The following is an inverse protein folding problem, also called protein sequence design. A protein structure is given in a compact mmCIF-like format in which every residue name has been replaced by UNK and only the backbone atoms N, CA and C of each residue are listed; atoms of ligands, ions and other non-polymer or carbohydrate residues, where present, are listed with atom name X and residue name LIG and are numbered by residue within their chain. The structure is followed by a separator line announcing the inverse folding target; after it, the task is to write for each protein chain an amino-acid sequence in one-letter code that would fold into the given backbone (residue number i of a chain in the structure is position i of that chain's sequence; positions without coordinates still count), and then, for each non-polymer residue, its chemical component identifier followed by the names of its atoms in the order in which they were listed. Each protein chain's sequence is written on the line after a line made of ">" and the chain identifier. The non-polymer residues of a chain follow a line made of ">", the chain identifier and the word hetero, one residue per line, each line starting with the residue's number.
data_IF_137376826186
#
_entry.id   IF_137376826186
#
_cell.length_a   1.000
_cell.length_b   1.000
_cell.length_c   1.000
_cell.angle_alpha   90.00
_cell.angle_beta   90.00
_cell.angle_gamma   90.00
#
_symmetry.space_group_name_H-M   'P 1'
#
loop_
_entity.id
_entity.type
_entity.pdbx_description
1 polymer ?
#
# COMPACT_ATOMS: atom_id res chain seq x y z
N UNK A 1 -43.54 22.81 -16.20
CA UNK A 1 -42.20 22.54 -15.76
C UNK A 1 -41.09 23.16 -16.81
N UNK A 2 -40.62 24.13 -16.44
CA UNK A 2 -39.42 24.49 -17.15
C UNK A 2 -38.94 24.36 -17.59
N UNK A 3 -37.45 24.87 -18.43
CA UNK A 3 -36.15 24.11 -19.42
C UNK A 3 -35.40 24.55 -18.41
N UNK A 4 -35.70 25.60 -17.28
CA UNK A 4 -34.54 26.07 -16.82
C UNK A 4 -34.56 25.06 -14.89
N UNK A 5 -36.15 24.07 -14.43
CA UNK A 5 -35.93 23.30 -14.34
C UNK A 5 -34.91 22.07 -14.44
N UNK A 6 -35.16 21.58 -15.64
CA UNK A 6 -34.23 20.48 -16.45
C UNK A 6 -32.72 20.79 -16.19
N UNK A 7 -32.34 21.95 -16.60
CA UNK A 7 -30.91 22.49 -16.21
C UNK A 7 -30.84 22.23 -14.75
N UNK A 8 -31.35 22.63 -14.34
CA UNK A 8 -30.69 22.60 -12.56
C UNK A 8 -30.12 20.83 -11.86
N UNK A 9 -31.60 20.13 -12.57
CA UNK A 9 -31.47 19.15 -12.14
C UNK A 9 -29.92 17.62 -12.82
N UNK A 10 -29.62 18.23 -14.30
CA UNK A 10 -29.08 17.48 -15.22
C UNK A 10 -27.12 18.12 -14.21
N UNK A 11 -27.67 19.27 -13.84
CA UNK A 11 -26.18 20.11 -13.64
C UNK A 11 -26.42 19.49 -11.67
N UNK A 12 -27.14 19.03 -11.08
CA UNK A 12 -26.80 18.20 -9.55
C UNK A 12 -26.60 16.83 -9.84
N UNK A 13 -27.19 16.02 -11.06
CA UNK A 13 -26.56 15.38 -11.43
C UNK A 13 -25.29 14.88 -11.86
N UNK A 14 -24.40 16.00 -12.41
CA UNK A 14 -22.99 16.07 -12.60
C UNK A 14 -22.47 16.27 -11.04
N UNK A 15 -22.85 17.40 -10.33
CA UNK A 15 -22.01 17.50 -8.99
C UNK A 15 -22.07 16.90 -8.01
N UNK A 16 -23.49 15.53 -8.26
CA UNK A 16 -23.56 14.46 -7.66
C UNK A 16 -22.14 13.33 -7.66
N UNK A 17 -22.34 12.77 -9.66
CA UNK A 17 -21.24 12.27 -9.83
C UNK A 17 -20.00 12.89 -9.77
N UNK A 18 -19.37 13.76 -9.57
CA UNK A 18 -18.16 14.38 -9.15
C UNK A 18 -17.58 14.19 -7.34
N UNK A 19 -18.70 14.15 -6.96
CA UNK A 19 -18.70 14.25 -5.64
C UNK A 19 -18.24 12.80 -5.15
N UNK A 20 -18.75 11.84 -5.63
CA UNK A 20 -18.63 10.51 -5.86
C UNK A 20 -17.21 9.93 -6.47
N UNK A 21 -17.18 10.92 -7.60
CA UNK A 21 -15.55 10.22 -7.88
C UNK A 21 -14.50 10.78 -7.24
N UNK A 22 -14.75 11.90 -6.30
CA UNK A 22 -13.79 12.43 -5.47
C UNK A 22 -13.51 11.36 -4.16
N UNK A 23 -15.04 11.07 -3.45
CA UNK A 23 -14.78 9.97 -2.93
C UNK A 23 -14.20 8.40 -2.90
N UNK A 24 -14.20 7.83 -4.40
CA UNK A 24 -13.74 6.95 -4.66
C UNK A 24 -12.27 6.95 -5.03
N UNK A 25 -11.82 8.45 -5.12
CA UNK A 25 -10.28 8.86 -5.65
C UNK A 25 -9.85 9.05 -3.78
N UNK A 26 -10.04 9.38 -2.52
CA UNK A 26 -10.34 9.14 -1.84
C UNK A 26 -9.89 8.02 -1.15
N UNK A 27 -11.01 6.95 -1.41
CA UNK A 27 -10.62 5.96 -0.83
C UNK A 27 -9.65 4.87 -1.77
N UNK A 28 -9.55 5.15 -2.62
CA UNK A 28 -7.84 5.09 -3.33
C UNK A 28 -6.66 5.29 -2.46
N UNK A 29 -6.88 6.67 -2.39
CA UNK A 29 -5.63 6.83 -1.75
C UNK A 29 -5.15 6.40 -0.23
N UNK A 30 -6.69 6.28 0.35
CA UNK A 30 -6.41 5.47 1.67
C UNK A 30 -6.23 4.06 1.73
N UNK A 31 -6.57 3.55 0.47
CA UNK A 31 -5.61 1.55 0.28
C UNK A 31 -4.47 2.14 -0.12
N UNK A 32 -3.94 2.74 -0.98
CA UNK A 32 -2.58 3.10 -0.54
C UNK A 32 -1.61 3.24 0.16
N UNK A 33 -2.28 4.47 1.02
CA UNK A 33 -1.68 4.60 2.25
C UNK A 33 -1.76 3.14 3.65
N UNK A 34 -2.43 2.73 3.27
CA UNK A 34 -2.58 1.61 4.09
C UNK A 34 -1.98 0.12 3.55
N UNK A 35 -1.40 -0.19 2.32
CA UNK A 35 -0.10 -0.51 1.89
C UNK A 35 0.99 -0.13 2.35
N UNK A 36 1.21 1.41 2.21
CA UNK A 36 2.54 1.98 2.61
C UNK A 36 2.82 1.89 4.05
N UNK A 37 1.75 1.98 5.16
CA UNK A 37 1.57 1.93 6.28
C UNK A 37 2.03 0.48 7.02
N UNK A 38 1.48 -0.74 6.11
CA UNK A 38 1.90 -2.28 6.74
C UNK A 38 3.28 -2.60 6.15
N UNK A 39 4.20 -2.30 4.80
CA UNK A 39 5.31 -2.33 4.61
C UNK A 39 5.93 -1.42 5.53
N UNK A 40 6.17 -0.35 5.53
CA UNK A 40 6.89 0.34 6.78
C UNK A 40 6.97 0.06 8.09
N UNK A 41 5.83 -0.49 8.72
CA UNK A 41 5.85 -1.45 9.58
C UNK A 41 6.54 -2.37 9.81
N UNK A 42 6.57 -3.25 8.20
CA UNK A 42 7.74 -4.31 8.42
C UNK A 42 8.79 -4.11 8.22
N UNK A 43 9.07 -3.07 7.68
CA UNK A 43 10.56 -2.66 7.76
C UNK A 43 10.94 -2.36 9.20
N UNK A 44 10.33 -1.46 9.99
CA UNK A 44 10.74 -1.17 11.25
C UNK A 44 10.82 -1.90 12.36
N UNK A 45 9.89 -3.39 12.34
CA UNK A 45 10.32 -4.67 13.10
C UNK A 45 11.75 -5.36 12.58
N UNK A 46 11.46 -5.50 11.38
CA UNK A 46 13.24 -6.08 10.81
C UNK A 46 14.44 -5.38 11.48
N UNK A 47 14.28 -4.10 11.51
CA UNK A 47 15.58 -3.50 11.74
C UNK A 47 15.43 -3.48 13.72
N UNK A 48 14.66 -3.52 14.15
CA UNK A 48 14.34 -3.82 15.69
C UNK A 48 15.05 -5.58 15.87
N UNK A 49 14.75 -6.46 14.85
CA UNK A 49 14.93 -7.62 15.29
C UNK A 49 17.23 -7.62 14.35
N UNK A 50 17.39 -6.98 13.91
CA UNK A 50 18.82 -6.60 13.15
C UNK A 50 19.79 -5.97 14.84
N UNK A 51 18.53 -5.20 15.31
CA UNK A 51 19.22 -4.77 16.62
C UNK A 51 19.38 -5.91 17.80
N UNK A 52 18.24 -6.56 18.06
CA UNK A 52 18.64 -7.24 19.00
C UNK A 52 19.38 -8.39 18.76
N UNK A 53 19.79 -9.26 17.59
CA UNK A 53 20.93 -10.11 17.13
C UNK A 53 22.40 -9.24 17.24
N UNK A 54 22.27 -7.94 16.95
CA UNK A 54 23.73 -7.21 17.10
C UNK A 54 24.05 -7.34 18.95
N UNK A 55 23.04 -6.55 19.35
CA UNK A 55 23.32 -6.51 21.18
C UNK A 55 23.72 -7.97 21.48
N UNK A 56 23.11 -9.24 21.53
CA UNK A 56 23.29 -10.52 21.64
C UNK A 56 24.76 -11.03 21.16
N UNK A 57 25.31 -10.41 19.74
CA UNK A 57 26.30 -11.13 19.77
C UNK A 57 27.63 -9.98 20.12
N UNK A 58 27.12 -8.87 20.39
CA UNK A 58 27.90 -8.07 21.26
C UNK A 58 28.31 -8.35 22.68
N UNK A 59 27.27 -8.70 23.39
CA UNK A 59 27.03 -9.37 24.57
C UNK A 59 28.06 -10.70 24.85
N UNK A 60 27.65 -11.01 24.00
CA UNK A 60 28.85 -12.83 23.34
C UNK A 60 30.52 -12.59 23.39
N UNK A 61 30.63 -11.51 22.70
CA UNK A 61 31.37 -11.36 22.89
C UNK A 61 32.46 -10.88 23.89
N UNK A 62 31.81 -9.67 24.48
CA UNK A 62 32.43 -9.18 25.66
C UNK A 62 32.21 -10.34 26.77
N UNK A 63 31.32 -11.21 27.39
CA UNK A 63 31.23 -11.99 28.31
C UNK A 63 32.52 -12.95 27.98
N UNK A 64 32.88 -13.64 26.23
CA UNK A 64 34.22 -14.08 26.35
C UNK A 64 35.28 -13.36 26.42
N UNK A 65 35.31 -11.82 26.40
CA UNK A 65 36.52 -11.15 26.86
C UNK A 65 36.95 -11.32 27.65
N UNK A 66 36.03 -10.80 28.88
CA UNK A 66 35.87 -10.71 30.09
C UNK A 66 36.69 -11.84 30.33
N UNK A 67 35.78 -13.12 30.39
CA UNK A 67 36.40 -14.50 30.46
C UNK A 67 37.47 -15.01 30.39
N UNK A 68 37.82 -14.64 28.74
CA UNK A 68 39.63 -14.98 28.84
C UNK A 68 40.34 -13.76 29.74
N UNK A 69 40.48 -12.75 29.83
CA UNK A 69 40.65 -11.52 30.39
C UNK A 69 41.01 -12.19 32.10
N UNK A 70 39.98 -12.68 32.83
CA UNK A 70 40.08 -13.45 34.19
C UNK A 70 41.05 -14.88 33.93
N UNK A 71 40.91 -15.56 33.00
CA UNK A 71 41.68 -16.58 33.01
C UNK A 71 42.97 -16.13 32.83
N UNK A 72 43.39 -15.58 32.13
CA UNK A 72 44.50 -14.74 32.11
C UNK A 72 45.34 -14.71 33.38
N UNK A 73 44.04 -13.64 34.21
CA UNK A 73 44.85 -13.51 35.41
C UNK A 73 44.76 -13.94 36.55
N UNK A 74 43.75 -15.24 36.58
CA UNK A 74 44.03 -16.16 37.96
C UNK A 74 45.49 -17.25 37.32
N UNK A 75 46.37 -17.33 36.19
CA UNK A 75 46.96 -18.32 36.02
C UNK A 75 48.04 -17.96 36.15
N UNK A 76 49.14 -18.40 37.23
CA UNK A 76 50.60 -18.46 37.52
C UNK A 76 51.36 -19.40 36.90
N UNK A 77 50.68 -19.99 36.46
CA UNK A 77 51.17 -21.28 35.60
C UNK A 77 51.26 -21.21 34.54
N UNK A 78 52.23 -21.20 33.25
CA UNK A 78 52.04 -21.83 31.78
C UNK A 78 51.37 -21.19 30.74
N UNK A 79 51.30 -19.54 30.49
CA UNK A 79 50.57 -18.91 29.75
C UNK A 79 50.59 -19.49 28.27
N UNK A 80 51.29 -21.00 27.49
CA UNK A 80 51.04 -21.54 26.44
C UNK A 80 49.59 -22.46 26.90
N UNK A 81 49.47 -22.88 27.81
CA UNK A 81 48.49 -23.72 28.18
C UNK A 81 46.93 -23.12 28.58
N UNK A 82 46.79 -22.05 29.14
CA UNK A 82 45.95 -21.24 29.57
C UNK A 82 45.48 -20.36 27.79
N UNK A 83 46.33 -20.12 26.85
CA UNK A 83 46.04 -19.73 25.65
C UNK A 83 44.83 -21.07 24.95
N UNK A 84 45.59 -22.15 24.71
CA UNK A 84 45.15 -23.23 24.42
C UNK A 84 43.53 -23.46 25.01
N UNK A 85 43.46 -23.67 26.58
CA UNK A 85 42.49 -23.92 26.98
C UNK A 85 41.10 -22.80 26.35
N UNK A 86 41.47 -21.37 26.69
CA UNK A 86 40.80 -20.40 26.16
C UNK A 86 40.47 -20.41 24.47
N UNK A 87 41.47 -20.66 23.38
CA UNK A 87 40.97 -21.23 22.42
C UNK A 87 39.79 -21.92 22.17
N UNK A 88 40.10 -23.20 22.62
CA UNK A 88 39.35 -24.56 22.89
C UNK A 88 37.78 -23.90 23.22
N UNK A 89 37.52 -23.66 24.56
CA UNK A 89 36.17 -23.03 25.31
C UNK A 89 35.75 -22.31 24.09
N UNK A 90 36.56 -20.76 23.39
CA UNK A 90 35.93 -19.93 22.47
C UNK A 90 35.71 -20.53 21.06
N UNK A 91 36.27 -21.76 20.37
CA UNK A 91 36.26 -22.60 19.23
C UNK A 91 34.24 -23.24 19.64
N UNK A 92 34.54 -23.44 20.88
CA UNK A 92 33.31 -24.94 21.38
C UNK A 92 32.40 -23.87 21.76
N UNK A 93 32.37 -22.65 22.13
CA UNK A 93 31.50 -21.59 22.46
C UNK A 93 31.08 -20.48 21.28
N UNK A 94 31.58 -20.92 20.42
CA UNK A 94 31.30 -19.66 19.25
C UNK A 94 30.66 -21.21 18.73
N UNK A 95 31.10 -22.41 18.45
CA UNK A 95 30.30 -23.51 18.05
C UNK A 95 28.71 -23.58 18.58
N UNK A 96 28.63 -23.43 19.80
CA UNK A 96 27.38 -23.67 20.44
C UNK A 96 26.48 -22.57 19.80
N UNK A 97 27.03 -21.64 20.14
CA UNK A 97 26.01 -20.23 19.85
C UNK A 97 26.08 -20.08 17.97
N UNK A 98 26.77 -20.90 17.18
CA UNK A 98 26.21 -21.19 15.94
C UNK A 98 25.27 -22.14 16.32
N UNK A 99 25.23 -22.91 16.49
CA UNK A 99 24.34 -24.16 16.27
C UNK A 99 22.98 -23.44 16.82
N UNK A 100 23.02 -22.86 18.49
CA UNK A 100 22.19 -22.19 18.64
C UNK A 100 21.62 -21.17 17.73
N UNK A 101 22.06 -20.36 16.77
CA UNK A 101 21.59 -19.45 15.65
C UNK A 101 20.68 -20.08 14.61
N UNK A 102 21.45 -21.58 14.57
CA UNK A 102 21.12 -22.07 13.36
C UNK A 102 19.95 -23.05 13.66
N UNK A 103 19.57 -23.42 15.15
CA UNK A 103 18.50 -24.37 15.73
C UNK A 103 17.38 -22.68 15.89
N UNK A 104 17.53 -21.63 16.32
CA UNK A 104 16.69 -20.45 16.36
C UNK A 104 16.04 -20.41 14.67
N UNK A 105 16.80 -20.50 13.46
CA UNK A 105 16.57 -20.15 12.95
C UNK A 105 15.76 -21.65 11.62
N UNK A 106 16.37 -22.63 11.87
CA UNK A 106 16.05 -23.72 11.86
C UNK A 106 14.51 -24.41 12.18
N UNK A 107 13.88 -24.14 13.31
CA UNK A 107 12.91 -24.34 13.98
C UNK A 107 11.91 -23.04 13.43
N UNK A 108 12.58 -22.39 12.52
CA UNK A 108 11.65 -21.11 12.08
C UNK A 108 11.13 -20.62 13.61
N UNK A 109 11.52 -20.14 14.74
CA UNK A 109 11.45 -19.75 15.90
C UNK A 109 11.05 -18.17 15.59
N UNK A 110 11.81 -17.65 14.87
CA UNK A 110 11.99 -15.86 14.00
C UNK A 110 10.72 -16.11 13.00
N UNK A 111 10.78 -17.45 12.65
CA UNK A 111 9.84 -17.27 11.17
C UNK A 111 8.70 -17.50 11.71
N UNK A 112 7.92 -18.44 12.90
CA UNK A 112 6.96 -18.77 13.20
C UNK A 112 6.30 -16.76 14.01
N UNK A 113 6.88 -16.62 15.18
CA UNK A 113 7.29 -15.07 15.46
C UNK A 113 6.48 -13.83 14.38
N UNK A 114 7.29 -13.90 13.76
CA UNK A 114 6.98 -12.92 11.89
C UNK A 114 5.84 -13.51 11.30
N UNK A 115 5.42 -14.92 11.19
CA UNK A 115 4.21 -15.15 10.54
C UNK A 115 3.24 -15.00 11.77
N UNK A 116 3.24 -15.35 12.61
CA UNK A 116 1.76 -14.92 13.47
C UNK A 116 1.30 -13.32 14.04
N UNK A 117 2.37 -13.13 13.88
CA UNK A 117 2.69 -11.15 13.96
C UNK A 117 1.93 -10.70 12.67
N UNK A 118 2.71 -11.27 11.82
CA UNK A 118 2.49 -10.56 10.01
C UNK A 118 0.96 -11.09 9.85
N UNK A 119 0.68 -12.43 9.78
CA UNK A 119 -1.06 -12.92 9.54
C UNK A 119 -2.14 -11.76 10.65
N UNK A 120 -1.73 -11.70 11.76
CA UNK A 120 -2.70 -10.72 12.35
C UNK A 120 -2.58 -9.32 11.88
N UNK A 121 -1.35 -8.80 11.68
CA UNK A 121 -1.35 -7.39 10.97
C UNK A 121 -1.86 -7.10 9.18
N UNK A 122 -1.59 -8.52 8.81
CA UNK A 122 -1.76 -8.73 7.40
C UNK A 122 -3.80 -8.69 6.77
N UNK A 123 -4.14 -9.77 8.15
CA UNK A 123 -5.11 -10.03 8.38
C UNK A 123 -6.05 -8.85 8.49
N UNK A 124 -5.90 -8.26 9.57
CA UNK A 124 -6.57 -6.73 9.98
C UNK A 124 -6.41 -5.86 8.68
N UNK A 125 -4.90 -5.32 8.46
CA UNK A 125 -5.01 -4.49 6.86
C UNK A 125 -6.27 -5.28 5.44
N UNK A 126 -6.03 -6.71 5.42
CA UNK A 126 -6.97 -7.34 4.53
C UNK A 126 -8.31 -7.51 4.96
N UNK A 127 -9.36 -7.43 5.86
CA UNK A 127 -10.34 -6.60 6.14
C UNK A 127 -10.46 -5.24 6.07
N UNK A 128 -10.03 -4.21 6.01
CA UNK A 128 -9.45 -3.15 6.04
C UNK A 128 -9.71 -2.85 5.00
N UNK A 129 -8.81 -3.40 3.72
CA UNK A 129 -8.25 -3.38 2.34
C UNK A 129 -9.79 -3.84 1.81
N UNK A 130 -10.82 -4.94 2.36
CA UNK A 130 -11.95 -5.54 1.79
C UNK A 130 -13.04 -4.66 1.68
N UNK A 131 -12.85 -3.43 2.74
CA UNK A 131 -14.38 -2.77 3.27
C UNK A 131 -14.09 -1.44 2.65
N UNK A 132 -12.99 -0.84 2.44
CA UNK A 132 -12.48 -0.04 1.60
C UNK A 132 -12.86 -0.03 0.19
N UNK A 133 -12.72 -1.52 -0.35
CA UNK A 133 -13.17 -1.92 -2.12
C UNK A 133 -14.25 -2.05 -1.65
N UNK A 134 -15.02 -2.80 -0.82
CA UNK A 134 -16.80 -2.69 -0.86
C UNK A 134 -17.74 -1.10 -0.68
N UNK A 135 -16.85 -0.42 0.01
CA UNK A 135 -17.38 0.78 -0.56
C UNK A 135 -17.24 1.32 -2.05
N UNK A 136 -15.70 0.97 -2.45
CA UNK A 136 -15.72 1.34 -3.67
C UNK A 136 -16.82 0.65 -4.59
N UNK A 137 -17.13 -0.57 -4.44
CA UNK A 137 -18.18 -1.29 -5.32
C UNK A 137 -19.16 -0.79 -5.43
N UNK A 138 -19.75 -0.32 -4.12
CA UNK A 138 -21.04 0.67 -3.72
C UNK A 138 -20.78 1.48 -4.75
N UNK A 139 -19.73 2.64 -4.52
CA UNK A 139 -19.96 3.88 -5.49
C UNK A 139 -20.17 3.46 -6.88
N UNK A 140 -19.33 2.61 -7.69
CA UNK A 140 -19.23 2.19 -8.84
C UNK A 140 -20.68 1.33 -9.54
N UNK A 141 -21.17 0.76 -8.95
CA UNK A 141 -23.03 0.38 -8.69
C UNK A 141 -23.94 1.29 -8.54
N UNK A 142 -23.35 2.72 -8.45
CA UNK A 142 -24.83 3.79 -8.39
C UNK A 142 -25.27 3.87 -9.35
N UNK A 143 -26.75 4.07 -9.40
CA UNK A 143 -26.99 4.52 -10.59
C UNK A 143 -26.74 5.50 -11.65
N UNK A 144 -25.92 6.90 -10.75
CA UNK A 144 -25.63 7.89 -11.33
C UNK A 144 -24.16 7.46 -12.90
N UNK A 145 -23.41 6.37 -12.21
CA UNK A 145 -22.67 5.72 -12.90
C UNK A 145 -23.25 4.89 -14.01
N UNK A 146 -23.91 3.56 -13.54
CA UNK A 146 -24.45 2.47 -14.75
C UNK A 146 -25.36 3.29 -15.42
N UNK A 147 -26.03 4.16 -15.49
CA UNK A 147 -27.49 5.17 -16.32
C UNK A 147 -26.67 6.52 -16.35
N UNK A 148 -25.44 6.83 -16.51
CA UNK A 148 -25.00 8.28 -16.71
C UNK A 148 -25.23 8.35 -18.52
N UNK A 149 -25.69 9.59 -18.52
CA UNK A 149 -25.41 10.07 -20.55
C UNK A 149 -24.61 10.65 -20.51
N UNK A 150 -22.86 10.64 -19.72
CA UNK A 150 -22.02 10.41 -19.60
C UNK A 150 -21.25 9.29 -20.30
N UNK A 151 -20.41 9.24 -21.44
CA UNK A 151 -19.44 8.27 -21.55
C UNK A 151 -18.52 7.90 -20.08
N UNK A 152 -18.20 6.42 -19.96
CA UNK A 152 -17.31 5.99 -19.32
C UNK A 152 -16.06 6.63 -19.08
N UNK A 153 -15.75 6.60 -20.75
CA UNK A 153 -14.20 6.94 -20.84
C UNK A 153 -13.91 8.30 -20.44
N UNK A 154 -14.76 8.94 -19.61
CA UNK A 154 -15.11 10.40 -19.36
C UNK A 154 -15.27 10.39 -17.36
N UNK A 155 -15.19 9.36 -17.07
CA UNK A 155 -15.47 9.23 -15.50
C UNK A 155 -14.44 9.64 -14.56
N UNK A 156 -13.58 10.65 -14.82
CA UNK A 156 -12.43 11.34 -14.46
C UNK A 156 -12.90 12.69 -13.51
N UNK A 157 -12.46 13.25 -12.38
CA UNK A 157 -12.81 14.05 -11.76
C UNK A 157 -12.17 15.35 -12.88
N UNK A 158 -11.34 15.93 -13.41
CA UNK A 158 -10.78 17.09 -14.70
C UNK A 158 -11.94 16.79 -15.63
N UNK A 159 -12.33 15.55 -16.13
CA UNK A 159 -13.18 15.81 -17.25
C UNK A 159 -14.66 16.32 -16.92
N UNK A 160 -15.31 15.76 -15.53
CA UNK A 160 -16.43 15.61 -15.22
C UNK A 160 -16.77 17.40 -14.81
N UNK A 161 -15.42 17.89 -14.39
CA UNK A 161 -15.37 19.44 -13.70
C UNK A 161 -15.34 20.54 -14.91
N UNK A 162 -14.67 19.77 -16.21
CA UNK A 162 -14.22 20.20 -17.65
C UNK A 162 -15.98 20.73 -18.41
N UNK A 163 -17.13 19.54 -17.95
CA UNK A 163 -18.24 19.47 -18.53
C UNK A 163 -19.11 20.09 -17.57
N UNK A 164 -18.97 20.52 -16.13
CA UNK A 164 -19.90 21.28 -15.40
C UNK A 164 -19.40 22.63 -15.63
N UNK A 165 -18.04 23.14 -16.23
CA UNK A 165 -17.91 24.51 -16.19
C UNK A 165 -18.51 24.87 -17.82
N UNK A 166 -18.77 24.23 -18.48
CA UNK A 166 -20.03 24.31 -20.07
C UNK A 166 -21.45 24.73 -18.98
N UNK A 167 -21.83 24.29 -18.59
CA UNK A 167 -23.26 24.34 -17.83
C UNK A 167 -23.09 25.73 -17.05
N UNK A 168 -21.81 25.71 -16.21
CA UNK A 168 -21.79 27.34 -15.25
C UNK A 168 -21.29 28.74 -16.46
N UNK A 169 -21.09 28.14 -17.80
CA UNK A 169 -20.57 29.23 -18.63
C UNK A 169 -21.93 29.58 -19.48
N UNK A 170 -23.22 28.87 -19.18
CA UNK A 170 -24.63 28.18 -20.36
C UNK A 170 -23.53 28.92 -21.54
N UNK A 171 -23.20 27.82 -21.77
CA UNK A 171 -22.68 27.17 -23.08
C UNK A 171 -23.47 25.75 -23.47
N UNK A 172 -23.83 25.28 -22.44
CA UNK A 172 -24.87 23.77 -22.55
C UNK A 172 -26.04 23.89 -21.53
N UNK A 173 -26.83 23.55 -21.60
CA UNK A 173 -28.15 23.22 -21.29
C UNK A 173 -28.76 22.08 -20.72
N UNK A 174 -28.06 20.46 -21.14
CA UNK A 174 -28.09 19.28 -21.49
C UNK A 174 -26.71 18.84 -21.37
N UNK A 175 -26.59 17.72 -20.39
CA UNK A 175 -25.42 16.95 -20.44
C UNK A 175 -24.75 15.94 -21.43
N UNK A 176 -25.89 16.05 -22.20
CA UNK A 176 -25.50 15.22 -24.06
C UNK A 176 -24.51 16.68 -24.54
N UNK A 177 -25.04 17.59 -24.25
CA UNK A 177 -24.90 19.37 -25.24
C UNK A 177 -23.21 19.57 -24.94
N UNK A 178 -23.32 19.43 -23.31
CA UNK A 178 -21.51 19.81 -22.26
C UNK A 178 -20.89 18.77 -23.31
N UNK A 179 -21.43 17.23 -23.27
CA UNK A 179 -20.11 16.07 -23.74
C UNK A 179 -19.71 16.61 -25.16
N UNK A 180 -20.53 17.15 -25.92
CA UNK A 180 -19.84 17.28 -27.19
C UNK A 180 -19.61 18.30 -27.46
N UNK A 181 -19.72 19.43 -26.42
CA UNK A 181 -18.52 20.57 -26.52
C UNK A 181 -17.36 19.98 -26.30
N UNK A 182 -17.42 19.37 -25.19
CA UNK A 182 -15.91 18.92 -24.17
C UNK A 182 -15.48 17.73 -25.72
N UNK A 183 -16.33 17.15 -26.70
CA UNK A 183 -15.51 16.48 -27.71
C UNK A 183 -15.29 17.22 -28.49
N UNK A 184 -15.47 18.16 -28.50
CA UNK A 184 -15.30 18.82 -30.07
C UNK A 184 -13.41 19.68 -29.50
N UNK A 185 -13.63 20.19 -28.46
CA UNK A 185 -12.36 20.76 -27.79
C UNK A 185 -11.63 20.02 -27.38
N UNK A 186 -12.06 18.84 -27.48
CA UNK A 186 -10.96 17.95 -27.42
C UNK A 186 -10.05 17.62 -28.61
N UNK A 187 -11.02 17.65 -29.47
CA UNK A 187 -10.78 17.11 -31.04
C UNK A 187 -9.93 18.52 -31.76
N UNK A 188 -10.12 19.48 -31.15
CA UNK A 188 -9.61 20.74 -31.65
C UNK A 188 -7.94 21.26 -30.57
N UNK A 189 -8.16 20.86 -29.55
CA UNK A 189 -6.73 20.86 -28.88
C UNK A 189 -5.41 19.90 -29.25
N UNK A 190 -4.68 19.95 -29.31
CA UNK A 190 -3.68 19.41 -30.40
C UNK A 190 -2.99 18.19 -29.15
N UNK A 191 -2.61 17.09 -30.11
CA UNK A 191 -2.32 15.74 -29.55
C UNK A 191 -2.05 15.39 -27.93
N UNK A 192 -1.39 16.36 -27.23
CA UNK A 192 -0.85 16.46 -26.19
C UNK A 192 -2.21 16.33 -25.52
N UNK A 193 -3.12 16.98 -25.33
CA UNK A 193 -4.54 16.64 -24.46
C UNK A 193 -5.51 15.76 -24.70
N UNK A 194 -5.24 15.23 -26.38
CA UNK A 194 -6.07 14.22 -26.41
C UNK A 194 -5.98 13.00 -25.49
N UNK A 195 -3.96 12.73 -26.07
CA UNK A 195 -3.98 11.36 -25.47
C UNK A 195 -3.97 11.56 -23.81
N UNK A 196 -4.06 12.35 -23.49
CA UNK A 196 -4.41 12.28 -21.70
C UNK A 196 -6.06 11.89 -21.32
N UNK A 197 -6.69 12.31 -22.37
CA UNK A 197 -7.96 12.04 -21.99
C UNK A 197 -8.82 10.99 -22.52
N UNK A 198 -8.04 10.72 -23.63
CA UNK A 198 -8.56 9.77 -24.47
C UNK A 198 -8.01 8.20 -24.03
N UNK A 199 -6.28 8.13 -23.15
CA UNK A 199 -5.71 7.08 -23.57
C UNK A 199 -5.14 6.74 -22.35
N UNK A 200 -5.43 7.67 -21.31
CA UNK A 200 -5.44 7.14 -19.59
C UNK A 200 -6.53 6.56 -19.14
N UNK A 201 -6.38 5.07 -18.67
CA UNK A 201 -7.58 4.91 -17.64
C UNK A 201 -8.08 5.35 -16.66
N UNK A 202 -9.43 5.55 -17.09
CA UNK A 202 -10.07 6.60 -16.01
C UNK A 202 -10.33 5.96 -14.36
N UNK A 203 -10.41 7.05 -13.02
CA UNK A 203 -10.34 6.75 -11.50
C UNK A 203 -11.23 5.30 -11.30
N UNK A 204 -12.08 5.63 -12.05
CA UNK A 204 -13.53 5.20 -12.50
C UNK A 204 -13.25 3.09 -12.85
N UNK A 205 -12.51 3.74 -14.01
CA UNK A 205 -12.27 2.05 -14.89
C UNK A 205 -10.77 1.28 -13.97
N UNK A 206 -10.51 1.89 -13.38
CA UNK A 206 -8.77 1.49 -12.43
C UNK A 206 -9.82 0.72 -11.09
N UNK A 207 -11.05 1.15 -10.35
CA UNK A 207 -11.45 0.83 -9.45
C UNK A 207 -12.49 -0.06 -9.79
N UNK A 208 -13.23 -0.45 -11.20
CA UNK A 208 -13.77 -1.35 -11.90
C UNK A 208 -13.15 -2.78 -11.87
N UNK A 209 -11.79 -2.66 -12.58
CA UNK A 209 -10.73 -3.44 -12.48
C UNK A 209 -10.26 -4.05 -11.34
N UNK A 210 -10.13 -3.42 -10.26
CA UNK A 210 -9.38 -3.51 -9.02
C UNK A 210 -10.77 -4.35 -8.06
N UNK A 211 -11.86 -3.71 -8.24
CA UNK A 211 -13.06 -4.48 -7.86
C UNK A 211 -13.70 -6.25 -8.61
N UNK A 212 -12.87 -6.29 -9.87
CA UNK A 212 -13.23 -7.33 -10.83
C UNK A 212 -11.87 -8.32 -10.40
N UNK A 213 -10.75 -8.29 -9.78
CA UNK A 213 -9.97 -8.82 -9.49
C UNK A 213 -10.04 -9.30 -8.08
N UNK A 214 -10.64 -8.85 -7.49
CA UNK A 214 -11.26 -9.56 -6.05
C UNK A 214 -11.99 -10.79 -6.44
N UNK A 215 -12.46 -11.00 -7.13
CA UNK A 215 -13.13 -12.27 -7.74
C UNK A 215 -11.82 -13.61 -8.16
N UNK A 216 -10.73 -12.95 -8.21
CA UNK A 216 -9.77 -13.63 -9.15
C UNK A 216 -8.29 -13.61 -8.32
N UNK A 217 -8.04 -13.30 -7.59
CA UNK A 217 -6.62 -13.67 -7.08
C UNK A 217 -7.00 -13.97 -5.43
N UNK A 218 -7.16 -15.27 -4.73
CA UNK A 218 -5.74 -15.79 -4.28
C UNK A 218 -4.43 -15.49 -4.32
N UNK A 219 -3.80 -14.91 -3.77
CA UNK A 219 -2.10 -14.39 -3.57
C UNK A 219 -1.33 -15.57 -3.51
N UNK A 220 -0.77 -15.74 -4.48
CA UNK A 220 0.76 -16.75 -4.07
C UNK A 220 1.63 -15.97 -3.15
#
# INVERSE_FOLDING_TARGET
>A
MGANDLKSAEKDKLNQMLSQLQRLEQLRHARQNLISDVKKKSEMKTRQIALIIAVMLALFVAISVAFAMNLLAASSSGIQNILKFTIVIFVIGTGVFYLFVKFLMTRGFLKTIFKTMADKAEVASQTQKNDLLGESQQIIQNPIFTQSDVPSKYFNIQNIRMILRYFDSGQAYSIKMAVSLFENDLATQADHYQNKFQNEPTIYELEVQACAHKGGQTID
#
